data_IF_765474259059
#
_entry.id   IF_765474259059
#
_cell.length_a   1.000
_cell.length_b   1.000
_cell.length_c   1.000
_cell.angle_alpha   90.00
_cell.angle_beta   90.00
_cell.angle_gamma   90.00
#
_symmetry.space_group_name_H-M   'P 1'
#
loop_
_entity.id
_entity.type
_entity.pdbx_description
1 polymer ?
#
# COMPACT_ATOMS: atom_id res chain seq x y z
N UNK A 1 -59.97 40.88 19.84
CA UNK A 1 -60.39 41.20 18.57
C UNK A 1 -58.02 40.87 17.91
N UNK A 2 -57.46 40.15 16.69
CA UNK A 2 -56.53 40.56 16.53
C UNK A 2 -56.50 41.77 15.38
N UNK A 3 -55.94 42.74 15.64
CA UNK A 3 -55.55 44.18 14.83
C UNK A 3 -55.31 43.57 13.36
N UNK A 4 -56.03 44.27 12.64
CA UNK A 4 -55.87 44.45 11.31
C UNK A 4 -54.51 44.76 10.55
N UNK A 5 -53.67 44.97 11.22
CA UNK A 5 -51.90 44.97 11.42
C UNK A 5 -50.85 43.73 11.57
N UNK A 6 -51.54 43.07 12.88
CA UNK A 6 -51.40 41.91 13.09
C UNK A 6 -51.67 40.56 12.00
N UNK A 7 -53.26 40.76 11.38
CA UNK A 7 -53.44 40.09 10.44
C UNK A 7 -52.67 40.34 8.95
N UNK A 8 -52.35 41.10 8.67
CA UNK A 8 -51.49 41.79 7.43
C UNK A 8 -49.93 41.42 7.52
N UNK A 9 -49.55 41.52 8.89
CA UNK A 9 -48.16 40.66 9.03
C UNK A 9 -48.27 39.37 8.67
N UNK A 10 -48.96 38.48 9.60
CA UNK A 10 -49.42 36.96 9.68
C UNK A 10 -49.14 36.54 7.90
N UNK A 11 -50.01 37.08 7.01
CA UNK A 11 -50.23 37.20 5.76
C UNK A 11 -49.08 37.27 4.75
N UNK A 12 -48.64 37.89 5.66
CA UNK A 12 -46.84 38.64 4.65
C UNK A 12 -46.09 37.85 5.27
N UNK A 13 -45.92 37.38 6.72
CA UNK A 13 -44.94 35.85 7.06
C UNK A 13 -45.42 34.86 5.88
N UNK A 14 -46.52 34.55 5.74
CA UNK A 14 -46.61 33.19 5.85
C UNK A 14 -46.39 33.17 3.49
N UNK A 15 -46.46 34.12 3.56
CA UNK A 15 -46.31 34.48 2.05
C UNK A 15 -44.71 34.21 1.90
N UNK A 16 -43.93 35.09 3.01
CA UNK A 16 -42.42 34.93 2.45
C UNK A 16 -41.97 33.58 2.95
N UNK A 17 -42.38 32.91 3.49
CA UNK A 17 -42.56 31.42 4.28
C UNK A 17 -42.42 30.75 2.92
N UNK A 18 -43.81 30.52 1.71
CA UNK A 18 -44.07 30.19 1.02
C UNK A 18 -43.43 30.35 -0.09
N UNK A 19 -42.81 31.79 -0.70
CA UNK A 19 -41.82 31.58 -1.60
C UNK A 19 -40.40 30.97 -1.22
N UNK A 20 -40.03 31.16 0.40
CA UNK A 20 -38.45 30.44 0.16
C UNK A 20 -38.74 28.72 0.32
N UNK A 21 -39.86 28.66 0.51
CA UNK A 21 -40.18 27.00 0.62
C UNK A 21 -40.12 26.59 -0.41
N UNK A 22 -40.65 27.60 -1.38
CA UNK A 22 -40.48 26.72 -3.23
C UNK A 22 -38.90 27.36 -3.69
N UNK A 23 -38.12 28.32 -3.41
CA UNK A 23 -36.95 28.85 -3.73
C UNK A 23 -35.93 27.58 -3.06
N UNK A 24 -36.31 26.82 -2.03
CA UNK A 24 -34.92 26.20 -1.73
C UNK A 24 -35.68 24.45 -2.05
N UNK A 25 -36.78 24.40 -2.59
CA UNK A 25 -37.77 23.54 -3.33
C UNK A 25 -36.43 22.95 -4.65
N UNK A 26 -36.77 24.28 -5.22
CA UNK A 26 -36.12 24.51 -6.80
C UNK A 26 -34.93 24.30 -6.34
N UNK A 27 -34.00 24.96 -5.19
CA UNK A 27 -32.53 24.46 -5.33
C UNK A 27 -31.95 23.15 -5.14
N UNK A 28 -32.88 22.64 -4.30
CA UNK A 28 -32.63 20.86 -3.83
C UNK A 28 -32.72 20.07 -4.98
N UNK A 29 -33.67 20.42 -5.75
CA UNK A 29 -33.96 19.54 -7.17
C UNK A 29 -33.03 19.40 -8.15
N UNK A 30 -32.80 21.28 -8.32
CA UNK A 30 -31.73 21.42 -9.15
C UNK A 30 -30.34 21.04 -9.09
N UNK A 31 -30.03 21.20 -7.54
CA UNK A 31 -28.21 20.44 -7.50
C UNK A 31 -28.25 18.83 -7.11
N UNK A 32 -29.39 18.38 -6.47
CA UNK A 32 -29.88 17.00 -6.87
C UNK A 32 -29.59 16.69 -8.56
N UNK A 33 -30.17 17.13 -9.80
CA UNK A 33 -29.93 16.34 -11.27
C UNK A 33 -28.70 16.99 -11.06
N UNK A 34 -28.05 18.16 -11.13
CA UNK A 34 -26.78 18.53 -11.71
C UNK A 34 -25.66 17.61 -11.13
N UNK A 35 -25.88 17.15 -9.66
CA UNK A 35 -25.08 16.09 -9.10
C UNK A 35 -25.29 14.45 -9.76
N UNK A 36 -26.40 14.01 -10.18
CA UNK A 36 -26.74 13.44 -10.76
C UNK A 36 -26.20 13.03 -12.34
N UNK A 37 -25.91 14.06 -12.94
CA UNK A 37 -25.28 14.25 -13.74
C UNK A 37 -23.65 14.09 -13.84
N UNK A 38 -23.30 14.75 -13.16
CA UNK A 38 -21.94 15.27 -13.03
C UNK A 38 -21.77 13.43 -12.19
N UNK A 39 -22.25 12.68 -11.60
CA UNK A 39 -21.91 11.28 -11.24
C UNK A 39 -22.15 10.23 -12.29
N UNK A 40 -22.76 10.63 -13.37
CA UNK A 40 -23.07 10.08 -14.79
C UNK A 40 -21.69 10.03 -15.64
N UNK A 41 -21.58 11.29 -15.71
CA UNK A 41 -20.03 11.98 -16.73
C UNK A 41 -18.96 11.33 -16.14
N UNK A 42 -18.78 11.29 -14.83
CA UNK A 42 -17.84 10.73 -14.04
C UNK A 42 -17.61 9.38 -14.58
N UNK A 43 -18.42 8.73 -13.81
CA UNK A 43 -18.95 7.17 -14.44
C UNK A 43 -18.42 6.33 -15.47
N UNK A 44 -19.39 7.10 -17.05
CA UNK A 44 -18.77 6.78 -18.02
C UNK A 44 -17.77 7.05 -18.54
N UNK A 45 -16.73 8.16 -18.16
CA UNK A 45 -15.33 8.26 -18.15
C UNK A 45 -14.56 7.77 -17.51
N UNK A 46 -14.80 6.72 -15.98
CA UNK A 46 -13.81 6.25 -15.43
C UNK A 46 -13.80 5.07 -16.16
N UNK A 47 -12.16 4.59 -16.47
CA UNK A 47 -12.13 2.99 -17.22
C UNK A 47 -11.46 2.18 -16.02
N UNK A 48 -11.75 3.47 -14.47
CA UNK A 48 -11.42 2.07 -13.15
C UNK A 48 -12.86 1.54 -12.34
N UNK A 49 -12.37 0.16 -12.32
CA UNK A 49 -13.25 -0.58 -11.41
C UNK A 49 -12.72 -0.02 -10.14
N UNK A 50 -14.18 -0.69 -9.62
CA UNK A 50 -14.20 -0.95 -7.75
C UNK A 50 -12.92 -1.94 -7.38
N UNK A 51 -12.62 -2.62 -8.30
CA UNK A 51 -11.42 -3.37 -8.02
C UNK A 51 -9.93 -2.63 -8.06
N UNK A 52 -10.07 -2.00 -8.87
CA UNK A 52 -8.81 -0.80 -8.85
C UNK A 52 -8.20 0.13 -7.84
N UNK A 53 -9.37 0.38 -7.34
CA UNK A 53 -9.47 1.38 -5.88
C UNK A 53 -9.42 0.51 -5.22
N UNK A 54 -9.63 -1.10 -4.60
CA UNK A 54 -9.29 -1.51 -4.19
C UNK A 54 -7.36 -2.10 -3.84
N UNK A 55 -7.20 -2.59 -5.45
CA UNK A 55 -5.63 -3.08 -5.83
C UNK A 55 -4.66 -1.77 -5.47
N UNK A 56 -4.93 -0.46 -5.12
CA UNK A 56 -4.33 0.39 -5.04
C UNK A 56 -3.97 0.58 -3.38
N UNK A 57 -4.97 -0.09 -2.92
CA UNK A 57 -4.74 -0.14 -1.25
C UNK A 57 -4.19 -1.20 -1.10
N UNK A 58 -4.09 -2.21 -2.09
CA UNK A 58 -2.79 -3.31 -1.78
C UNK A 58 -1.60 -2.97 -2.33
N UNK A 59 -1.41 -2.09 -2.98
CA UNK A 59 -0.16 -2.17 -3.60
C UNK A 59 0.36 -1.98 -4.93
N UNK A 60 -0.71 -2.26 -5.74
CA UNK A 60 -0.70 -2.63 -6.94
C UNK A 60 0.11 -3.52 -7.59
N UNK A 61 -1.02 -4.93 -7.45
CA UNK A 61 -0.39 -6.06 -7.26
C UNK A 61 0.45 -6.98 -6.72
N UNK A 62 1.11 -6.04 -5.95
CA UNK A 62 1.68 -6.21 -4.47
C UNK A 62 0.78 -7.89 -3.42
N UNK A 63 0.84 -8.51 -3.67
CA UNK A 63 0.25 -9.13 -2.58
C UNK A 63 0.81 -9.52 -1.08
N UNK A 64 1.87 -9.60 -1.46
CA UNK A 64 2.59 -9.48 0.20
C UNK A 64 4.20 -8.96 0.28
N UNK A 65 4.35 -8.42 1.34
CA UNK A 65 5.48 -8.18 1.56
C UNK A 65 6.15 -8.77 2.79
N UNK A 66 7.27 -9.64 3.08
CA UNK A 66 7.91 -9.93 4.18
C UNK A 66 9.09 -9.26 4.54
N UNK A 67 9.95 -8.91 5.43
CA UNK A 67 10.84 -7.89 5.69
C UNK A 67 11.32 -8.74 6.97
N UNK A 68 13.09 -8.74 7.03
CA UNK A 68 13.69 -8.80 8.40
C UNK A 68 15.00 -8.68 8.05
N UNK A 69 15.59 -9.11 9.39
CA UNK A 69 16.95 -9.26 9.46
C UNK A 69 17.56 -10.94 9.87
N UNK A 70 18.69 -11.24 9.52
CA UNK A 70 19.02 -12.85 9.89
C UNK A 70 20.49 -13.07 9.87
N UNK A 71 20.83 -13.47 10.67
CA UNK A 71 22.38 -13.39 10.94
C UNK A 71 23.12 -14.83 9.84
N UNK A 72 23.86 -14.89 9.48
CA UNK A 72 24.45 -16.04 8.18
C UNK A 72 25.61 -17.01 9.49
N UNK A 73 25.83 -17.93 9.29
CA UNK A 73 26.31 -18.89 9.59
C UNK A 73 27.91 -19.29 8.87
N UNK A 74 28.74 -19.41 8.92
CA UNK A 74 30.11 -19.61 8.50
C UNK A 74 30.21 -21.09 7.93
N UNK A 75 30.42 -21.28 6.86
CA UNK A 75 30.27 -22.96 6.26
C UNK A 75 31.65 -23.95 6.82
N UNK A 76 31.25 -24.62 7.92
CA UNK A 76 32.36 -25.41 8.80
C UNK A 76 33.49 -25.89 7.56
N UNK A 77 35.12 -25.75 8.15
CA UNK A 77 36.05 -25.79 7.39
C UNK A 77 36.77 -24.76 6.26
N UNK A 78 36.75 -23.78 6.51
CA UNK A 78 37.52 -22.42 5.96
C UNK A 78 37.27 -22.12 5.05
N UNK A 79 36.02 -22.42 4.57
CA UNK A 79 35.92 -21.99 3.18
C UNK A 79 34.83 -20.41 3.54
N UNK A 80 35.32 -19.41 2.49
CA UNK A 80 35.12 -18.04 2.32
C UNK A 80 33.02 -18.38 2.17
N UNK A 81 32.54 -18.95 2.36
CA UNK A 81 30.87 -18.87 2.45
C UNK A 81 30.43 -19.29 3.70
N UNK A 82 29.07 -18.49 3.84
CA UNK A 82 28.23 -18.22 5.08
C UNK A 82 26.75 -18.20 4.02
N UNK A 83 25.84 -18.98 5.11
CA UNK A 83 24.49 -19.11 4.46
C UNK A 83 23.68 -19.16 5.90
N UNK A 84 22.01 -18.59 5.53
CA UNK A 84 21.14 -19.10 6.82
C UNK A 84 20.13 -19.35 5.85
N UNK A 85 19.18 -19.82 6.18
CA UNK A 85 17.87 -20.62 5.77
C UNK A 85 16.59 -19.97 7.25
N UNK A 86 16.18 -18.89 6.30
CA UNK A 86 15.17 -18.05 7.07
C UNK A 86 13.39 -18.63 6.88
N UNK A 87 12.91 -18.99 7.93
CA UNK A 87 11.71 -19.55 8.08
C UNK A 87 10.82 -18.13 7.53
N UNK A 88 10.05 -18.20 6.04
CA UNK A 88 8.69 -16.92 5.87
C UNK A 88 7.60 -17.35 5.88
N UNK A 89 6.79 -16.69 5.87
CA UNK A 89 5.40 -16.90 5.06
C UNK A 89 5.51 -17.69 3.89
N UNK A 90 4.34 -18.31 3.53
CA UNK A 90 3.80 -18.60 2.72
C UNK A 90 4.12 -18.29 1.46
N UNK A 91 4.83 -18.16 0.35
CA UNK A 91 4.61 -16.92 -1.05
C UNK A 91 4.45 -18.12 -2.08
N UNK A 92 3.67 -17.75 -3.62
CA UNK A 92 3.95 -18.57 -4.27
C UNK A 92 5.19 -18.09 -5.14
N UNK A 93 5.96 -19.14 -5.67
CA UNK A 93 7.58 -19.67 -5.94
C UNK A 93 7.62 -18.09 -7.44
N UNK A 94 6.73 -18.44 -8.10
CA UNK A 94 7.01 -17.90 -9.85
C UNK A 94 6.43 -16.47 -9.66
N UNK A 95 5.94 -15.67 -8.80
CA UNK A 95 5.10 -14.71 -8.81
C UNK A 95 6.10 -14.31 -7.39
N UNK A 96 7.52 -14.69 -6.99
CA UNK A 96 7.96 -13.76 -5.67
C UNK A 96 9.16 -13.30 -6.23
N UNK A 97 9.48 -12.21 -5.71
CA UNK A 97 11.32 -11.06 -6.08
C UNK A 97 11.63 -11.24 -4.38
N UNK A 98 12.94 -11.70 -4.71
CA UNK A 98 13.84 -11.44 -3.00
C UNK A 98 14.60 -10.45 -3.26
N UNK A 99 14.68 -9.82 -2.52
CA UNK A 99 15.49 -8.37 -2.61
C UNK A 99 16.59 -8.69 -1.42
N UNK A 100 17.56 -8.11 -1.67
CA UNK A 100 18.85 -8.05 -0.55
C UNK A 100 19.18 -6.30 -0.42
N UNK A 101 18.57 -5.73 -0.03
CA UNK A 101 17.88 -4.05 -0.10
C UNK A 101 20.08 -3.75 0.43
N UNK A 102 20.28 -4.59 1.17
CA UNK A 102 21.69 -3.67 1.45
C UNK A 102 22.48 -5.05 1.83
N UNK A 103 23.78 -4.89 1.83
CA UNK A 103 24.80 -6.37 1.79
C UNK A 103 25.62 -4.97 2.13
N UNK A 104 26.70 -5.20 3.41
CA UNK A 104 27.62 -4.33 4.10
C UNK A 104 28.82 -4.71 3.06
N UNK A 105 28.87 -3.86 1.84
CA UNK A 105 30.58 -3.75 1.27
C UNK A 105 31.06 -2.48 2.26
N UNK A 106 31.98 -2.99 2.65
CA UNK A 106 32.86 -2.12 3.27
C UNK A 106 33.70 -1.62 2.59
N UNK A 107 33.38 -0.38 1.96
CA UNK A 107 34.70 0.14 1.02
C UNK A 107 35.34 1.25 1.89
N UNK A 108 34.38 1.54 2.94
CA UNK A 108 35.89 2.37 4.39
C UNK A 108 36.33 1.76 5.11
N UNK A 109 36.45 0.32 5.28
CA UNK A 109 37.33 -0.62 5.92
C UNK A 109 37.93 -1.84 5.57
N UNK A 110 37.88 -1.96 4.08
CA UNK A 110 39.02 -2.89 3.59
C UNK A 110 38.09 -3.99 3.23
N UNK A 111 37.10 -4.51 4.31
CA UNK A 111 36.74 -5.82 4.06
C UNK A 111 35.86 -6.30 3.22
N UNK A 112 35.69 -7.48 2.82
CA UNK A 112 35.35 -7.95 1.57
C UNK A 112 33.94 -8.65 2.03
N UNK A 113 33.00 -8.71 1.54
CA UNK A 113 31.40 -9.74 1.37
C UNK A 113 31.51 -9.98 -0.47
N UNK A 114 32.04 -10.77 -0.61
CA UNK A 114 31.38 -11.58 -2.42
C UNK A 114 30.44 -10.95 -2.61
N UNK A 115 29.69 -11.90 -3.36
CA UNK A 115 28.84 -12.27 -4.38
C UNK A 115 27.28 -13.09 -3.26
N UNK A 116 26.36 -12.24 -2.76
CA UNK A 116 24.96 -12.63 -2.14
C UNK A 116 24.36 -12.48 -3.16
N UNK A 117 23.88 -14.04 -3.07
CA UNK A 117 22.69 -14.84 -3.78
C UNK A 117 21.86 -15.89 -2.94
N UNK A 118 20.47 -14.46 -2.69
CA UNK A 118 19.31 -14.63 -2.02
C UNK A 118 18.38 -15.60 -2.78
N UNK A 119 17.84 -16.51 -2.65
CA UNK A 119 16.73 -17.44 -3.72
C UNK A 119 15.54 -18.20 -2.46
N UNK A 120 14.40 -18.61 -3.11
CA UNK A 120 13.59 -19.09 -2.55
C UNK A 120 13.94 -20.82 -2.78
N UNK A 121 14.38 -21.28 -1.37
CA UNK A 121 14.72 -22.83 -1.55
C UNK A 121 12.91 -23.79 -1.62
N UNK A 122 12.20 -22.73 -0.67
CA UNK A 122 10.40 -23.89 -1.24
C UNK A 122 10.15 -22.77 -0.66
N UNK A 123 8.44 -22.40 -0.79
CA UNK A 123 7.43 -21.53 -0.62
C UNK A 123 7.11 -21.12 0.73
N UNK A 124 8.24 -21.79 1.31
CA UNK A 124 8.35 -20.82 3.43
C UNK A 124 9.66 -21.01 3.50
N UNK A 125 10.75 -21.15 2.80
CA UNK A 125 12.06 -20.84 3.34
C UNK A 125 12.98 -20.11 2.07
N UNK A 126 13.54 -18.69 2.77
CA UNK A 126 14.28 -18.06 1.80
C UNK A 126 15.67 -19.05 2.23
N UNK A 127 16.57 -18.61 1.56
CA UNK A 127 18.01 -19.29 1.59
C UNK A 127 18.69 -18.01 0.88
N UNK A 128 19.71 -17.72 2.25
CA UNK A 128 20.89 -16.24 0.94
C UNK A 128 22.25 -17.02 2.06
N UNK A 129 22.77 -17.04 0.76
CA UNK A 129 24.16 -17.61 0.85
C UNK A 129 24.86 -16.40 0.24
N UNK A 130 25.96 -16.12 0.69
CA UNK A 130 27.25 -15.27 0.82
C UNK A 130 28.58 -15.85 0.54
N UNK A 131 29.21 -15.53 -0.81
CA UNK A 131 30.86 -16.24 -0.89
C UNK A 131 31.90 -15.21 -0.83
N UNK A 132 32.84 -15.57 -0.58
CA UNK A 132 34.24 -14.41 -0.26
C UNK A 132 33.66 -13.55 0.81
N UNK A 133 33.52 -14.47 2.01
CA UNK A 133 33.56 -13.74 3.27
C UNK A 133 35.58 -13.32 4.00
N UNK A 134 35.87 -12.50 4.17
CA UNK A 134 36.88 -12.23 4.74
C UNK A 134 36.77 -11.83 6.04
N UNK A 135 36.08 -11.75 6.70
CA UNK A 135 35.45 -11.83 7.90
C UNK A 135 34.29 -12.48 8.70
N UNK A 136 34.02 -12.62 10.36
CA UNK A 136 33.00 -13.02 10.12
C UNK A 136 31.76 -12.10 11.12
N UNK A 137 32.50 -10.49 11.11
CA UNK A 137 31.47 -9.36 11.76
C UNK A 137 30.31 -8.98 10.48
N UNK A 138 30.97 -8.90 9.15
CA UNK A 138 30.09 -9.23 8.22
C UNK A 138 29.10 -10.22 8.10
N UNK A 139 28.93 -11.16 9.15
CA UNK A 139 27.95 -12.50 8.83
C UNK A 139 26.60 -11.69 9.74
N UNK A 140 26.75 -10.62 10.35
CA UNK A 140 25.59 -10.30 11.00
C UNK A 140 24.51 -9.45 10.52
N UNK A 141 23.05 -9.40 10.79
CA UNK A 141 21.71 -9.05 10.61
C UNK A 141 22.16 -8.45 8.78
N UNK A 142 21.91 -9.53 8.15
CA UNK A 142 21.84 -9.04 6.67
C UNK A 142 20.01 -8.82 6.32
N UNK A 143 20.04 -8.16 6.01
CA UNK A 143 18.34 -7.96 5.60
C UNK A 143 18.32 -8.57 4.39
N UNK A 144 16.64 -8.59 4.54
CA UNK A 144 15.92 -9.57 3.19
C UNK A 144 14.49 -9.32 3.30
N UNK A 145 14.08 -9.12 2.27
CA UNK A 145 13.29 -8.80 1.03
C UNK A 145 12.24 -9.99 0.67
N UNK A 146 11.16 -10.14 0.77
CA UNK A 146 10.66 -11.30 -0.03
C UNK A 146 9.25 -10.58 -0.58
N UNK A 147 9.29 -9.96 -1.61
CA UNK A 147 7.62 -9.50 -2.53
C UNK A 147 6.94 -10.42 -2.85
N UNK A 148 5.85 -10.74 -2.96
CA UNK A 148 5.02 -11.37 -3.98
C UNK A 148 3.86 -10.81 -4.77
N UNK A 149 3.89 -10.91 -5.63
CA UNK A 149 2.96 -10.34 -6.65
C UNK A 149 1.26 -10.95 -6.99
N UNK A 150 0.36 -10.57 -7.04
CA UNK A 150 -0.76 -11.23 -7.35
C UNK A 150 -1.08 -11.99 -8.28
#
# INVERSE_FOLDING_TARGET
MANVIEIATKALQESIKSATDTLTSRLTSSRASNLDNLDTTISSRSSHSAQDVANLVSGGGIKSVQRGRSDLTASPGGGHIASTNITISRVNLSKSYVNIPWSQSSHDFGRWAGTVTPFLSSSTNLRVVVYGIADEDILKGYPWEVIEFE
#
